data_IF_816536932890
#
_entry.id   IF_816536932890
#
_cell.length_a   1.000
_cell.length_b   1.000
_cell.length_c   1.000
_cell.angle_alpha   90.00
_cell.angle_beta   90.00
_cell.angle_gamma   90.00
#
_symmetry.space_group_name_H-M   'P 1'
#
loop_
_entity.id
_entity.type
_entity.pdbx_description
1 polymer ?
#
# COMPACT_ATOMS: atom_id res chain seq x y z
N UNK A 1 3.46 -13.37 11.68
CA UNK A 1 4.46 -12.75 10.22
C UNK A 1 3.35 -12.85 9.46
N UNK A 2 2.91 -11.59 8.99
CA UNK A 2 1.65 -11.36 8.23
C UNK A 2 2.01 -10.39 6.99
N UNK A 3 2.09 -10.50 5.73
CA UNK A 3 1.84 -10.03 4.56
C UNK A 3 1.11 -9.28 3.76
N UNK A 4 0.53 -7.89 3.61
CA UNK A 4 -0.43 -7.79 3.04
C UNK A 4 -0.44 -7.04 1.33
N UNK A 5 -1.01 -7.42 0.12
CA UNK A 5 -0.31 -7.01 -0.92
C UNK A 5 -1.51 -7.15 -1.39
N UNK A 6 -1.01 -5.55 -2.48
CA UNK A 6 -2.47 -4.93 -3.09
C UNK A 6 -1.87 -4.17 -4.57
N UNK A 7 -2.71 -4.46 -5.41
CA UNK A 7 -2.15 -3.88 -6.60
C UNK A 7 -3.74 -2.92 -7.44
N UNK A 8 -3.15 -2.12 -8.80
CA UNK A 8 -3.87 -2.05 -9.43
C UNK A 8 -4.83 -0.75 -8.76
N UNK A 9 -4.49 0.19 -7.85
CA UNK A 9 -5.23 1.13 -7.25
C UNK A 9 -5.96 2.00 -8.25
N UNK A 10 -5.09 2.11 -9.64
CA UNK A 10 -5.63 3.35 -10.62
C UNK A 10 -5.94 4.85 -9.71
N UNK A 11 -5.26 5.06 -8.71
CA UNK A 11 -4.78 6.35 -8.01
C UNK A 11 -6.16 6.57 -7.27
N UNK A 12 -7.17 5.61 -7.48
CA UNK A 12 -8.13 5.58 -6.62
C UNK A 12 -8.17 5.41 -4.86
N UNK A 13 -8.00 6.93 -4.21
CA UNK A 13 -7.63 7.25 -2.90
C UNK A 13 -8.23 6.06 -1.87
N UNK A 14 -9.70 6.88 -2.03
CA UNK A 14 -10.71 6.47 -1.04
C UNK A 14 -10.42 4.25 -0.85
N UNK A 15 -10.03 3.44 -1.71
CA UNK A 15 -9.65 2.30 -1.52
C UNK A 15 -8.02 1.96 -1.57
N UNK A 16 -7.63 2.79 -1.31
CA UNK A 16 -5.96 2.89 -0.96
C UNK A 16 -6.03 3.03 0.62
N UNK A 17 -7.11 4.03 1.21
CA UNK A 17 -7.20 4.06 2.53
C UNK A 17 -8.01 2.83 3.21
N UNK A 18 -8.84 2.10 2.38
CA UNK A 18 -9.75 1.39 2.92
C UNK A 18 -8.62 0.03 2.81
N UNK A 19 -7.57 -0.45 2.23
CA UNK A 19 -6.60 -1.25 1.89
C UNK A 19 -6.07 -1.07 3.18
N UNK A 20 -5.66 0.32 3.42
CA UNK A 20 -4.47 0.43 4.46
C UNK A 20 -4.89 -0.08 5.91
N UNK A 21 -6.46 0.63 6.25
CA UNK A 21 -7.46 0.32 7.21
C UNK A 21 -7.28 -1.17 7.48
N UNK A 22 -7.70 -1.60 6.69
CA UNK A 22 -7.66 -3.17 6.63
C UNK A 22 -6.27 -3.54 7.27
N UNK A 23 -5.38 -3.58 6.75
CA UNK A 23 -3.60 -4.51 6.90
C UNK A 23 -3.38 -3.95 8.10
N UNK A 24 -4.01 -2.62 8.75
CA UNK A 24 -3.64 -2.56 10.14
C UNK A 24 -4.20 -2.79 11.17
N UNK A 25 -5.37 -2.55 10.88
CA UNK A 25 -6.48 -3.96 11.84
C UNK A 25 -6.12 -5.55 11.89
N UNK A 26 -5.37 -6.15 10.71
CA UNK A 26 -4.96 -7.10 10.15
C UNK A 26 -3.56 -7.66 11.14
N UNK A 27 -2.98 -6.42 11.54
CA UNK A 27 -1.80 -6.02 11.97
C UNK A 27 -0.55 -7.09 11.03
N UNK A 28 -0.68 -6.56 9.58
CA UNK A 28 0.11 -6.75 8.97
C UNK A 28 1.68 -6.46 9.55
N UNK A 29 2.97 -6.63 9.23
CA UNK A 29 4.17 -6.74 9.29
C UNK A 29 4.30 -5.74 8.00
N UNK A 30 4.35 -6.24 7.59
CA UNK A 30 4.65 -5.64 6.20
C UNK A 30 3.60 -5.64 5.01
N UNK A 31 3.57 -4.75 3.81
CA UNK A 31 2.32 -4.45 2.92
C UNK A 31 3.57 -3.67 1.60
N UNK A 32 3.24 -4.95 0.21
CA UNK A 32 3.42 -4.49 -0.68
C UNK A 32 2.28 -4.20 -1.60
N UNK A 33 2.87 -2.96 -2.66
CA UNK A 33 2.19 -2.98 -3.30
C UNK A 33 2.53 -3.11 -5.02
N UNK A 34 1.94 -4.00 -5.34
CA UNK A 34 2.29 -4.98 -7.05
C UNK A 34 1.28 -3.92 -8.27
N UNK A 35 1.23 -3.04 -8.19
CA UNK A 35 0.58 -2.31 -9.38
C UNK A 35 1.04 -0.79 -9.84
N UNK A 36 0.56 -0.15 -10.64
CA UNK A 36 1.19 0.63 -11.16
C UNK A 36 1.40 1.79 -10.84
N UNK A 37 2.33 2.71 -9.53
CA UNK A 37 1.71 3.67 -9.17
C UNK A 37 2.50 5.20 -9.58
N UNK A 38 1.59 5.85 -9.66
CA UNK A 38 1.91 7.23 -10.25
C UNK A 38 2.80 8.02 -9.48
N UNK A 39 4.04 8.37 -9.57
CA UNK A 39 4.53 8.65 -8.50
C UNK A 39 4.23 9.60 -6.89
N UNK A 40 3.39 10.20 -6.83
CA UNK A 40 3.81 11.23 -6.01
C UNK A 40 2.79 11.35 -4.69
N UNK A 41 1.68 10.40 -4.78
CA UNK A 41 0.84 10.37 -3.58
C UNK A 41 1.20 9.14 -2.62
N UNK A 42 1.33 8.07 -3.21
CA UNK A 42 1.35 7.30 -2.33
C UNK A 42 2.60 6.90 -1.29
N UNK A 43 3.94 7.37 -1.23
CA UNK A 43 4.93 7.29 -0.36
C UNK A 43 4.32 8.31 0.88
N UNK A 44 3.57 9.36 1.10
CA UNK A 44 3.05 9.59 1.77
C UNK A 44 1.75 9.11 2.79
N UNK A 45 1.03 7.73 2.97
CA UNK A 45 0.25 7.16 3.48
C UNK A 45 0.86 6.00 3.98
N UNK A 46 1.79 5.46 3.76
CA UNK A 46 2.91 4.52 4.28
C UNK A 46 3.28 4.25 5.70
N UNK A 47 2.48 3.74 6.46
CA UNK A 47 3.51 3.80 8.22
C UNK A 47 5.31 3.98 7.69
N UNK A 48 5.70 4.88 8.71
CA UNK A 48 7.43 4.95 8.82
C UNK A 48 7.95 3.31 8.79
N UNK A 49 7.44 2.20 8.86
CA UNK A 49 7.82 1.34 9.76
C UNK A 49 7.73 0.31 8.26
N UNK A 50 6.84 0.45 7.35
CA UNK A 50 6.36 -0.58 6.28
C UNK A 50 7.53 -0.43 5.18
N UNK A 51 8.73 -0.91 4.64
CA UNK A 51 9.26 -0.88 3.26
C UNK A 51 8.20 -1.13 2.05
N UNK A 52 8.00 0.13 1.23
CA UNK A 52 7.18 0.04 0.18
C UNK A 52 8.49 -0.94 -0.89
N UNK A 53 7.70 -1.45 -1.31
CA UNK A 53 8.00 -2.25 -2.98
C UNK A 53 7.17 -2.36 -3.75
N UNK A 54 7.25 -1.31 -4.63
CA UNK A 54 6.55 -0.81 -6.11
C UNK A 54 7.09 -0.77 -7.29
N UNK A 55 6.61 -1.93 -8.72
CA UNK A 55 7.97 -1.53 -9.43
C UNK A 55 7.21 -0.27 -10.40
N UNK A 56 8.28 0.58 -10.77
CA UNK A 56 7.88 1.76 -11.66
C UNK A 56 7.23 1.04 -13.26
N UNK A 57 5.81 1.10 -12.86
CA UNK A 57 5.57 1.36 -14.72
C UNK A 57 5.95 2.10 -15.31
#
# INVERSE_FOLDING_TARGET
MKFGIFADTHDHLANIRLAVDRFNDARCDYVIFAGDLVPTFAKAQVPHDCQFWGQRG
#
